data_IF_967665059340
#
_entry.id   IF_967665059340
#
_cell.length_a   1.000
_cell.length_b   1.000
_cell.length_c   1.000
_cell.angle_alpha   90.00
_cell.angle_beta   90.00
_cell.angle_gamma   90.00
#
_symmetry.space_group_name_H-M   'P 1'
#
loop_
_entity.id
_entity.type
_entity.pdbx_description
1 polymer ?
#
# COMPACT_ATOMS: atom_id res chain seq x y z
N UNK A 1 -21.97 -4.11 -0.73
CA UNK A 1 -21.46 -2.81 -0.25
C UNK A 1 -20.79 -3.09 1.39
N UNK A 2 -19.39 -2.14 1.86
CA UNK A 2 -19.49 -1.57 2.89
C UNK A 2 -19.35 0.20 3.15
N UNK A 3 -20.24 0.48 4.07
CA UNK A 3 -19.80 1.88 4.37
C UNK A 3 -18.85 2.76 3.60
N UNK A 4 -18.54 3.91 3.98
CA UNK A 4 -17.53 5.22 4.19
C UNK A 4 -17.09 5.10 5.50
N UNK A 5 -16.07 4.59 5.65
CA UNK A 5 -14.97 4.70 6.85
C UNK A 5 -13.67 4.48 7.14
N UNK A 6 -13.30 4.86 7.86
CA UNK A 6 -11.65 4.95 8.11
C UNK A 6 -11.54 3.90 8.94
N UNK A 7 -10.14 3.39 8.93
CA UNK A 7 -10.04 2.01 9.62
C UNK A 7 -9.25 2.30 10.58
N UNK A 8 -9.54 1.13 12.05
CA UNK A 8 -8.65 1.58 13.23
C UNK A 8 -7.73 1.61 13.58
N UNK A 9 -7.18 2.94 13.75
CA UNK A 9 -5.50 2.46 13.89
C UNK A 9 -4.28 1.61 14.39
N UNK A 10 -5.10 1.33 15.55
CA UNK A 10 -4.70 -0.24 16.08
C UNK A 10 -5.37 -1.66 16.05
N UNK A 11 -4.96 -2.41 15.88
CA UNK A 11 -5.27 -3.57 15.40
C UNK A 11 -4.78 -5.01 16.00
N UNK A 12 -5.73 -6.05 16.40
CA UNK A 12 -5.05 -6.78 17.20
C UNK A 12 -4.61 -8.01 16.01
N UNK A 13 -3.73 -8.93 16.26
CA UNK A 13 -3.69 -9.89 15.07
C UNK A 13 -4.24 -10.92 16.15
N UNK A 14 -4.59 -11.32 14.98
CA UNK A 14 -5.95 -13.03 15.56
C UNK A 14 -4.86 -14.40 15.90
N UNK A 15 -5.17 -14.41 17.26
CA UNK A 15 -4.71 -15.35 18.01
C UNK A 15 -3.30 -15.14 18.47
N UNK A 16 -2.73 -13.76 18.57
CA UNK A 16 -1.50 -13.38 19.21
C UNK A 16 -1.88 -12.35 19.87
N UNK A 17 -1.11 -11.45 21.04
CA UNK A 17 -1.02 -10.79 21.61
C UNK A 17 -0.46 -9.37 21.30
N UNK A 18 -0.06 -9.71 19.73
CA UNK A 18 0.21 -8.50 19.44
C UNK A 18 -0.37 -7.89 18.87
N UNK A 19 -0.38 -6.23 18.89
CA UNK A 19 -0.63 -5.21 18.60
C UNK A 19 -0.10 -4.59 17.15
N UNK A 20 -0.55 -4.67 16.16
CA UNK A 20 -0.13 -3.84 14.85
C UNK A 20 -0.55 -2.12 15.09
N UNK A 21 0.26 -0.98 14.58
CA UNK A 21 -0.30 -0.10 14.19
C UNK A 21 -0.90 0.15 12.28
N UNK A 22 -2.04 0.22 11.86
CA UNK A 22 -2.17 -0.10 10.79
C UNK A 22 -1.79 1.42 9.48
N UNK A 23 -0.51 1.47 9.41
CA UNK A 23 -0.13 2.41 8.37
C UNK A 23 -0.78 2.46 6.94
N UNK A 24 -1.02 1.14 6.22
CA UNK A 24 -1.67 0.54 4.97
C UNK A 24 -2.41 -0.56 5.07
N UNK A 25 -3.76 0.15 4.21
CA UNK A 25 -4.40 -1.32 3.97
C UNK A 25 -4.18 -1.88 3.13
N UNK A 26 -4.80 -3.26 2.10
CA UNK A 26 -4.21 -3.61 1.52
C UNK A 26 -5.66 -4.58 0.81
N UNK A 27 -5.59 -4.56 -0.36
CA UNK A 27 -7.18 -5.11 -1.31
C UNK A 27 -5.89 -6.28 -2.10
N UNK A 28 -6.08 -7.76 -2.36
CA UNK A 28 -5.42 -8.22 -3.28
C UNK A 28 -6.86 -8.91 -3.64
N UNK A 29 -7.37 -8.45 -5.14
CA UNK A 29 -8.92 -8.84 -6.10
C UNK A 29 -7.87 -10.39 -6.63
N UNK A 30 -9.29 -11.26 -6.28
CA UNK A 30 -9.34 -12.69 -6.93
C UNK A 30 -10.36 -13.03 -7.49
N UNK A 31 -11.03 -12.09 -8.05
CA UNK A 31 -12.21 -11.88 -8.84
C UNK A 31 -11.85 -11.06 -10.40
N UNK A 32 -12.32 -11.27 -11.62
CA UNK A 32 -11.84 -10.24 -12.69
C UNK A 32 -12.80 -9.68 -12.47
N UNK A 33 -12.41 -7.93 -12.86
CA UNK A 33 -13.35 -7.11 -12.70
C UNK A 33 -14.75 -7.25 -13.62
N UNK A 34 -14.52 -7.72 -14.89
CA UNK A 34 -15.94 -8.22 -15.63
C UNK A 34 -16.97 -9.32 -15.55
N UNK A 35 -16.40 -9.57 -14.06
CA UNK A 35 -17.45 -10.93 -13.59
C UNK A 35 -18.48 -10.23 -12.40
N UNK A 36 -18.12 -8.96 -12.19
CA UNK A 36 -19.25 -8.53 -11.23
C UNK A 36 -19.40 -7.10 -11.78
N UNK A 37 -20.76 -6.60 -11.42
CA UNK A 37 -20.99 -4.59 -11.63
C UNK A 37 -20.84 -4.39 -10.65
N UNK A 38 -20.39 -3.41 -10.02
CA UNK A 38 -20.45 -2.37 -9.01
C UNK A 38 -19.18 -3.19 -8.62
N UNK A 39 -19.33 -2.75 -6.64
CA UNK A 39 -18.14 -3.53 -6.15
C UNK A 39 -16.66 -3.12 -5.95
N UNK A 40 -16.45 -0.98 -6.72
CA UNK A 40 -15.81 -0.76 -6.44
C UNK A 40 -15.21 -0.21 -5.69
N UNK A 41 -13.97 -0.19 -5.34
CA UNK A 41 -13.35 0.59 -4.12
C UNK A 41 -12.86 2.03 -4.09
N UNK A 42 -13.60 2.47 -3.33
CA UNK A 42 -13.95 4.38 -3.52
C UNK A 42 -12.71 4.97 -2.11
N UNK A 43 -11.61 5.65 -2.46
CA UNK A 43 -10.79 6.24 -1.67
C UNK A 43 -10.89 7.45 -1.78
N UNK A 44 -11.22 8.07 -1.23
CA UNK A 44 -10.72 9.73 -0.81
C UNK A 44 -9.40 10.03 -0.66
N UNK A 45 -8.92 10.95 -1.48
CA UNK A 45 -7.94 11.57 -1.26
C UNK A 45 -8.06 13.19 -1.19
N UNK A 46 -6.66 13.75 -1.11
CA UNK A 46 -6.79 15.43 -1.10
C UNK A 46 -7.12 15.98 -2.30
N UNK A 47 -7.44 14.96 -3.75
CA UNK A 47 -7.75 15.64 -4.83
C UNK A 47 -8.81 15.44 -5.33
N UNK A 48 -9.82 14.54 -4.63
CA UNK A 48 -11.21 14.08 -4.87
C UNK A 48 -10.71 12.10 -4.91
N UNK A 49 -12.55 11.79 -4.98
CA UNK A 49 -12.41 10.17 -4.71
C UNK A 49 -11.28 9.65 -6.00
N UNK A 50 -10.81 8.49 -5.46
CA UNK A 50 -10.11 7.47 -6.64
C UNK A 50 -11.48 6.25 -6.23
N UNK A 51 -11.68 5.76 -7.85
CA UNK A 51 -12.33 4.46 -7.78
C UNK A 51 -11.38 3.13 -8.68
N UNK A 52 -11.31 2.01 -7.87
CA UNK A 52 -10.59 1.31 -7.90
C UNK A 52 -10.99 0.00 -8.05
N UNK A 53 -10.94 -0.30 -9.27
CA UNK A 53 -11.43 -1.94 -9.54
C UNK A 53 -10.35 -3.09 -10.46
N UNK A 54 -9.53 -3.72 -9.86
CA UNK A 54 -8.01 -4.33 -10.54
C UNK A 54 -8.43 -5.80 -11.00
N UNK A 55 -7.53 -6.27 -12.25
CA UNK A 55 -7.41 -7.50 -12.19
C UNK A 55 -7.40 -8.32 -11.62
N UNK A 56 -7.79 -9.92 -11.69
CA UNK A 56 -7.27 -10.69 -10.67
C UNK A 56 -5.72 -10.78 -10.68
N UNK A 57 -5.14 -10.98 -9.37
CA UNK A 57 -4.06 -11.08 -9.07
C UNK A 57 -3.37 -9.82 -8.33
N UNK A 58 -3.93 -8.88 -9.38
CA UNK A 58 -3.16 -7.60 -8.45
C UNK A 58 -3.82 -7.03 -7.12
N UNK A 59 -2.64 -6.09 -6.37
CA UNK A 59 -2.81 -5.40 -5.02
C UNK A 59 -3.31 -4.02 -5.04
N UNK A 60 -4.01 -3.62 -4.81
CA UNK A 60 -3.99 -2.04 -4.59
C UNK A 60 -3.53 -1.78 -2.75
N UNK A 61 -2.25 -0.54 -2.40
CA UNK A 61 -1.95 -0.42 -1.14
C UNK A 61 -2.30 1.24 -1.43
N UNK A 62 -2.75 1.26 0.05
CA UNK A 62 -3.49 2.85 0.53
C UNK A 62 -3.30 2.71 2.07
N UNK A 63 -3.07 4.50 2.47
CA UNK A 63 -2.48 4.97 3.76
C UNK A 63 -3.97 4.61 4.46
N UNK A 64 -4.37 3.31 5.79
CA UNK A 64 -5.30 2.88 6.24
C UNK A 64 -6.08 4.35 7.23
N UNK A 65 -5.68 5.79 7.25
CA UNK A 65 -5.85 7.25 7.71
C UNK A 65 -7.14 7.53 6.18
N UNK A 66 -7.05 6.77 5.64
CA UNK A 66 -7.83 7.46 3.95
C UNK A 66 -9.56 6.91 4.43
N UNK A 67 -10.24 7.84 4.27
CA UNK A 67 -11.87 7.31 4.31
C UNK A 67 -11.90 6.83 2.96
N UNK A 68 -12.73 5.60 3.16
CA UNK A 68 -12.61 4.29 2.11
C UNK A 68 -14.23 3.83 2.22
N UNK A 69 -14.77 3.67 1.06
CA UNK A 69 -15.90 2.41 0.91
C UNK A 69 -16.10 1.71 -0.52
N UNK A 70 -16.49 0.07 -0.36
CA UNK A 70 -16.98 -0.27 -1.47
C UNK A 70 -18.70 -0.18 -1.97
N UNK A 71 -18.55 -0.23 -3.43
CA UNK A 71 -19.66 0.32 -4.19
C UNK A 71 -20.63 -1.19 -3.76
N UNK A 72 -22.05 -0.88 -4.27
CA UNK A 72 -22.53 -2.16 -4.27
C UNK A 72 -22.30 -3.01 -4.92
N UNK A 73 -22.51 -4.54 -5.17
CA UNK A 73 -22.36 -5.29 -6.10
C UNK A 73 -23.90 -5.58 -6.55
N UNK A 74 -24.27 -5.60 -7.69
CA UNK A 74 -25.62 -5.41 -8.49
C UNK A 74 -26.03 -7.21 -9.01
N UNK A 75 -24.37 -7.24 -9.61
CA UNK A 75 -24.31 -8.74 -10.29
C UNK A 75 -22.77 -9.43 -10.05
N UNK A 76 -23.44 -10.42 -10.34
CA UNK A 76 -22.17 -11.15 -9.86
C UNK A 76 -21.34 -11.38 -8.36
N UNK A 77 -19.89 -11.60 -7.75
CA UNK A 77 -19.29 -11.73 -6.70
C UNK A 77 -17.94 -11.42 -6.77
N UNK A 78 -17.56 -10.32 -5.81
CA UNK A 78 -16.53 -9.88 -5.53
C UNK A 78 -15.71 -10.62 -4.52
N UNK A 79 -14.71 -11.47 -4.86
CA UNK A 79 -13.55 -11.78 -3.64
C UNK A 79 -12.39 -11.17 -4.04
N UNK A 80 -12.22 -11.23 -2.88
CA UNK A 80 -10.31 -10.27 -2.39
C UNK A 80 -10.21 -10.94 -0.83
N UNK A 81 -9.06 -10.15 -0.37
CA UNK A 81 -8.02 -10.57 0.34
C UNK A 81 -7.51 -9.12 0.48
N UNK A 82 -7.98 -8.51 1.58
CA UNK A 82 -8.26 -7.73 2.44
C UNK A 82 -6.96 -7.53 3.85
N UNK A 83 -6.11 -6.73 4.00
CA UNK A 83 -5.31 -7.25 5.40
C UNK A 83 -4.70 -5.48 5.46
N UNK A 84 -3.73 -5.49 6.40
CA UNK A 84 -3.18 -4.08 6.62
C UNK A 84 -1.91 -4.70 7.44
N UNK A 85 -0.85 -3.71 7.33
CA UNK A 85 0.18 -3.76 7.75
C UNK A 85 0.76 -2.55 8.44
N UNK A 86 1.79 -2.78 8.97
CA UNK A 86 2.48 -1.92 9.94
C UNK A 86 3.87 -1.83 8.87
N UNK A 87 4.20 -0.30 8.87
CA UNK A 87 5.63 -0.60 8.06
C UNK A 87 6.40 0.12 8.86
N UNK A 88 7.75 -0.58 8.73
CA UNK A 88 8.97 0.13 9.55
C UNK A 88 8.97 1.93 9.28
N UNK A 89 8.53 2.02 8.40
CA UNK A 89 8.47 3.40 8.36
C UNK A 89 6.98 3.99 8.49
N UNK A 90 6.75 4.86 9.49
CA UNK A 90 5.35 5.20 9.75
C UNK A 90 5.16 6.25 8.79
N UNK A 91 5.81 7.62 8.57
CA UNK A 91 5.36 8.98 8.16
C UNK A 91 4.97 8.03 6.46
N UNK A 92 3.83 8.53 5.94
CA UNK A 92 3.90 8.22 4.31
C UNK A 92 4.40 8.95 3.75
N UNK A 93 4.64 10.15 3.98
CA UNK A 93 5.42 11.13 3.27
C UNK A 93 7.28 10.41 3.06
N UNK A 94 7.86 10.27 4.27
CA UNK A 94 9.17 9.96 4.48
C UNK A 94 9.22 7.82 3.81
N UNK A 95 8.25 7.62 3.43
CA UNK A 95 7.83 6.34 2.74
C UNK A 95 7.63 6.29 1.41
N UNK A 96 7.50 7.43 1.44
CA UNK A 96 6.73 7.75 -0.74
C UNK A 96 8.43 7.90 -0.83
N UNK A 97 9.09 9.11 -0.28
CA UNK A 97 10.29 9.29 -0.84
C UNK A 97 11.16 8.33 -0.82
N UNK A 98 11.50 7.03 0.09
CA UNK A 98 12.22 6.02 0.10
C UNK A 98 12.16 5.16 -0.97
N UNK A 99 10.69 5.32 -1.51
CA UNK A 99 10.07 4.59 -2.62
C UNK A 99 10.56 5.02 -3.63
N UNK A 100 10.52 6.14 -3.95
CA UNK A 100 10.66 7.01 -5.12
C UNK A 100 12.51 7.15 -5.62
N UNK A 101 13.39 7.05 -4.71
CA UNK A 101 15.05 6.84 -4.51
C UNK A 101 14.77 5.45 -4.81
N UNK A 102 14.43 4.38 -4.34
CA UNK A 102 14.62 3.24 -4.46
C UNK A 102 14.61 2.96 -6.29
N UNK A 103 13.06 3.25 -6.85
CA UNK A 103 12.70 3.04 -7.82
C UNK A 103 13.89 3.54 -8.89
N UNK A 104 14.42 4.87 -8.54
CA UNK A 104 15.54 5.94 -9.26
C UNK A 104 16.63 5.14 -8.86
N UNK A 105 17.44 4.31 -7.67
CA UNK A 105 18.13 3.59 -7.80
C UNK A 105 18.16 1.94 -9.11
N UNK A 106 17.01 1.27 -8.85
CA UNK A 106 16.58 0.26 -9.74
C UNK A 106 16.91 0.55 -11.15
N UNK A 107 16.15 1.52 -11.73
CA UNK A 107 16.35 2.32 -13.19
C UNK A 107 18.26 2.08 -13.48
N UNK A 108 18.60 3.28 -12.79
CA UNK A 108 20.04 3.35 -12.58
C UNK A 108 20.57 1.88 -12.85
N UNK A 109 20.06 0.85 -12.08
CA UNK A 109 21.34 -0.46 -11.97
C UNK A 109 20.74 -0.91 -13.60
N UNK A 110 19.97 -0.90 -13.79
CA UNK A 110 19.48 -1.27 -15.05
C UNK A 110 20.75 -0.77 -16.26
N UNK A 111 20.50 0.21 -16.26
CA UNK A 111 21.41 1.29 -17.45
C UNK A 111 22.77 1.14 -17.11
N UNK A 112 23.70 1.00 -15.64
CA UNK A 112 24.77 1.35 -15.35
C UNK A 112 25.75 0.27 -14.80
N UNK A 113 24.73 -1.27 -14.00
CA UNK A 113 24.86 -1.78 -13.22
C UNK A 113 25.40 -1.36 -11.71
N UNK A 114 25.19 -2.68 -11.12
CA UNK A 114 25.32 -2.15 -9.46
C UNK A 114 26.48 -1.99 -9.17
N UNK A 115 27.87 -2.21 -9.76
CA UNK A 115 28.90 -1.62 -8.98
C UNK A 115 29.43 0.06 -9.67
N UNK A 116 28.38 0.21 -10.39
CA UNK A 116 29.10 1.71 -10.89
C UNK A 116 28.44 2.67 -9.27
N UNK A 117 29.64 3.74 -9.00
CA UNK A 117 29.79 4.51 -7.92
C UNK A 117 29.16 5.04 -7.48
N UNK A 118 28.11 5.64 -8.33
CA UNK A 118 26.51 6.45 -7.89
C UNK A 118 25.86 5.34 -7.78
N UNK A 119 25.70 4.54 -8.25
CA UNK A 119 24.67 3.73 -7.67
C UNK A 119 25.09 2.97 -5.85
N UNK A 120 26.20 2.70 -5.99
CA UNK A 120 26.64 2.71 -4.94
C UNK A 120 26.20 3.70 -3.30
N UNK A 121 26.68 5.04 -3.98
CA UNK A 121 26.45 6.06 -3.27
C UNK A 121 24.69 6.23 -2.98
N UNK A 122 23.90 6.49 -3.92
CA UNK A 122 22.93 6.41 -3.52
C UNK A 122 22.07 5.13 -2.69
N UNK A 123 22.32 3.98 -2.99
CA UNK A 123 22.07 3.03 -2.30
C UNK A 123 22.27 3.02 -0.57
N UNK A 124 23.81 3.78 -0.79
CA UNK A 124 24.17 4.16 0.54
C UNK A 124 23.20 5.03 1.54
N UNK A 125 23.02 6.23 0.49
CA UNK A 125 21.48 7.32 1.30
C UNK A 125 20.42 6.30 1.65
N UNK A 126 19.56 5.53 0.40
CA UNK A 126 18.69 5.14 0.55
C UNK A 126 18.70 4.15 2.30
N UNK A 127 19.32 3.75 2.36
CA UNK A 127 19.73 2.72 3.86
C UNK A 127 20.26 3.59 5.28
N UNK A 128 20.67 4.60 4.47
CA UNK A 128 21.02 5.92 5.90
C UNK A 128 19.86 6.80 6.17
N UNK A 129 18.74 6.82 5.45
CA UNK A 129 17.37 7.29 5.24
C UNK A 129 16.12 6.20 6.14
N UNK A 130 16.45 4.69 5.63
CA UNK A 130 15.71 3.53 6.31
C UNK A 130 16.40 3.94 7.74
N UNK A 131 17.39 3.99 8.00
CA UNK A 131 17.98 3.70 9.58
C UNK A 131 17.42 5.17 10.55
N UNK A 132 17.22 6.13 9.75
CA UNK A 132 16.68 7.37 10.37
C UNK A 132 14.99 7.51 10.81
N UNK A 133 14.69 7.02 9.77
CA UNK A 133 13.00 6.81 9.69
C UNK A 133 12.34 5.76 9.82
N UNK A 134 13.00 4.21 10.52
CA UNK A 134 12.59 2.98 11.14
C UNK A 134 12.03 2.88 12.37
N UNK A 135 11.71 2.45 12.84
CA UNK A 135 10.96 2.45 13.74
C UNK A 135 10.45 0.84 14.60
N UNK A 136 11.33 0.64 15.37
CA UNK A 136 10.82 -1.13 15.83
C UNK A 136 11.54 -1.87 15.13
N UNK A 137 13.22 -1.69 14.40
CA UNK A 137 13.95 -3.19 14.68
C UNK A 137 14.21 -3.46 15.87
#
# INVERSE_FOLDING_TARGET
QFGAHVDNAIRSVKNSSERIRTDLSCTLFLTEPEDYDGGELVIETLFGAQEVKLEAGDLVLYPASSLHSVSEITRGARISSFFWLQSMVRDDGERTLLFDLDQSIQALVAERGHKDPEVIRLTGIYHNLIRRWAEGA
#
